data_IF_504832530499
#
_entry.id   IF_504832530499
#
_cell.length_a   1.000
_cell.length_b   1.000
_cell.length_c   1.000
_cell.angle_alpha   90.00
_cell.angle_beta   90.00
_cell.angle_gamma   90.00
#
_symmetry.space_group_name_H-M   'P 1'
#
loop_
_entity.id
_entity.type
_entity.pdbx_description
1 polymer ?
#
# COMPACT_ATOMS: atom_id res chain seq x y z
N UNK A 1 25.37 1.58 -7.60
CA UNK A 1 25.11 0.86 -6.75
C UNK A 1 25.30 -0.59 -6.73
N UNK A 2 26.14 -1.57 -6.00
CA UNK A 2 25.91 -2.69 -6.41
C UNK A 2 24.67 -3.62 -6.64
N UNK A 3 24.93 -4.33 -7.89
CA UNK A 3 23.18 -5.17 -8.00
C UNK A 3 23.08 -5.84 -6.64
N UNK A 4 24.41 -6.63 -5.84
CA UNK A 4 23.99 -6.73 -4.82
C UNK A 4 23.23 -6.08 -4.03
N UNK A 5 23.80 -5.35 -3.15
CA UNK A 5 23.57 -4.62 -2.75
C UNK A 5 21.89 -4.37 -2.25
N UNK A 6 21.59 -3.91 -3.89
CA UNK A 6 19.87 -3.32 -4.03
C UNK A 6 19.10 -4.78 -4.17
N UNK A 7 19.25 -5.70 -4.09
CA UNK A 7 18.63 -6.95 -4.28
C UNK A 7 18.51 -7.30 -2.62
N UNK A 8 19.58 -7.47 -1.34
CA UNK A 8 19.40 -7.19 -0.31
C UNK A 8 18.07 -6.43 0.39
N UNK A 9 18.41 -5.12 -0.21
CA UNK A 9 17.30 -4.10 0.51
C UNK A 9 16.17 -4.29 -0.32
N UNK A 10 15.79 -4.83 -1.23
CA UNK A 10 14.63 -5.46 -1.37
C UNK A 10 13.81 -6.34 -0.39
N UNK A 11 15.00 -7.67 -0.82
CA UNK A 11 14.24 -8.64 0.05
C UNK A 11 14.03 -8.77 1.74
N UNK A 12 14.30 -7.59 2.08
CA UNK A 12 14.60 -6.89 3.38
C UNK A 12 13.13 -5.97 3.45
N UNK A 13 13.03 -5.22 2.66
CA UNK A 13 11.36 -4.06 2.18
C UNK A 13 10.79 -5.13 2.12
N UNK A 14 10.54 -6.13 1.08
CA UNK A 14 9.63 -7.14 0.80
C UNK A 14 8.77 -7.99 2.10
N UNK A 15 10.35 -8.24 3.03
CA UNK A 15 9.55 -9.31 4.41
C UNK A 15 9.54 -8.13 5.35
N UNK A 16 9.39 -7.03 5.48
CA UNK A 16 8.89 -6.21 6.32
C UNK A 16 7.78 -5.68 5.81
N UNK A 17 7.18 -5.48 4.33
CA UNK A 17 6.23 -4.95 4.41
C UNK A 17 5.30 -5.70 4.35
N UNK A 18 5.43 -7.34 3.79
CA UNK A 18 4.49 -8.54 4.11
C UNK A 18 4.55 -8.92 5.41
N UNK A 19 5.20 -8.76 6.52
CA UNK A 19 5.53 -8.93 8.14
C UNK A 19 3.96 -7.45 8.46
N UNK A 20 4.46 -6.56 8.16
CA UNK A 20 3.45 -5.60 8.45
C UNK A 20 1.92 -5.84 7.79
N UNK A 21 1.97 -6.14 6.26
CA UNK A 21 0.71 -6.26 5.96
C UNK A 21 -0.47 -7.34 6.56
N UNK A 22 0.62 -8.49 6.93
CA UNK A 22 0.15 -9.68 7.81
C UNK A 22 -0.78 -9.43 9.14
N UNK A 23 -0.02 -8.94 9.69
CA UNK A 23 -0.51 -8.11 11.27
C UNK A 23 -1.44 -7.55 11.19
N UNK A 24 -1.83 -6.30 10.43
CA UNK A 24 -2.02 -5.29 10.40
C UNK A 24 -3.40 -5.22 9.14
N UNK A 25 -3.10 -5.69 8.14
CA UNK A 25 -4.12 -6.21 7.31
C UNK A 25 -3.73 -4.60 6.14
N UNK A 26 -3.13 -3.82 6.70
CA UNK A 26 -3.36 -2.52 6.05
C UNK A 26 -2.68 -2.16 4.54
N UNK A 27 -3.08 -3.34 3.79
CA UNK A 27 -2.78 -3.15 2.27
C UNK A 27 -0.85 -2.78 1.97
N UNK A 28 0.16 -2.90 2.44
CA UNK A 28 0.99 -2.69 2.83
C UNK A 28 1.88 -1.37 1.95
N UNK A 29 1.05 -0.65 1.72
CA UNK A 29 1.74 0.21 0.66
C UNK A 29 2.26 1.55 2.14
N UNK A 30 1.98 1.68 2.97
CA UNK A 30 2.34 2.44 3.85
C UNK A 30 3.68 2.23 4.33
N UNK A 31 4.16 1.07 3.84
CA UNK A 31 5.61 0.81 4.66
C UNK A 31 6.35 0.75 3.28
N UNK A 32 5.65 0.63 2.35
CA UNK A 32 6.36 -0.36 0.26
C UNK A 32 6.47 1.46 -0.47
N UNK A 33 5.71 2.03 0.06
CA UNK A 33 6.03 3.39 -1.08
C UNK A 33 7.13 4.46 -0.38
N UNK A 34 6.82 4.94 0.74
CA UNK A 34 8.30 5.63 1.62
C UNK A 34 9.48 4.61 1.43
N UNK A 35 9.81 3.07 1.75
CA UNK A 35 10.59 2.54 1.26
C UNK A 35 11.39 2.60 -0.15
N UNK A 36 10.29 2.36 -1.03
CA UNK A 36 10.76 2.70 -2.40
C UNK A 36 11.41 3.97 -2.60
N UNK A 37 11.00 5.05 -2.63
CA UNK A 37 11.20 6.30 -2.49
C UNK A 37 12.12 6.38 -1.64
N UNK A 38 12.50 6.44 -0.26
CA UNK A 38 13.40 6.63 0.61
C UNK A 38 15.16 5.52 0.91
N UNK A 39 14.79 4.39 0.35
CA UNK A 39 15.68 3.31 0.35
C UNK A 39 16.06 2.94 -0.94
N UNK A 40 15.12 2.82 -1.69
CA UNK A 40 15.58 2.97 -3.44
C UNK A 40 15.87 3.86 -4.38
N UNK A 41 15.58 4.59 -4.03
CA UNK A 41 15.54 5.98 -4.60
C UNK A 41 14.84 6.17 -6.02
N UNK A 42 13.62 5.21 -6.22
CA UNK A 42 12.47 4.87 -7.23
C UNK A 42 11.96 6.32 -7.22
N UNK A 43 11.92 6.84 -8.67
CA UNK A 43 10.54 8.21 -8.41
C UNK A 43 9.19 7.86 -7.94
N UNK A 44 8.50 8.76 -7.51
CA UNK A 44 7.30 8.53 -6.42
C UNK A 44 6.60 8.20 -7.33
N UNK A 45 5.84 8.36 -8.49
CA UNK A 45 4.70 7.68 -9.01
C UNK A 45 5.36 6.51 -9.57
N UNK A 46 6.37 6.01 -9.77
CA UNK A 46 6.64 4.52 -9.94
C UNK A 46 6.82 3.89 -8.13
N UNK A 47 6.93 4.68 -7.57
CA UNK A 47 6.99 3.76 -6.13
C UNK A 47 5.14 3.69 -5.71
N UNK A 48 4.91 4.46 -6.52
CA UNK A 48 3.21 4.35 -5.33
C UNK A 48 2.48 3.24 -6.18
N UNK A 49 3.03 3.50 -8.15
CA UNK A 49 2.37 2.31 -9.05
C UNK A 49 2.80 1.09 -8.87
N UNK A 50 3.95 0.82 -8.19
CA UNK A 50 4.56 -0.50 -8.05
C UNK A 50 4.31 -1.27 -6.86
N UNK A 51 4.06 -0.02 -6.00
CA UNK A 51 3.29 -0.96 -4.79
C UNK A 51 1.97 -1.38 -4.53
N UNK A 52 0.96 -0.83 -5.80
CA UNK A 52 -0.36 -1.30 -5.82
C UNK A 52 -0.15 -2.84 -6.33
N UNK A 53 0.81 -2.80 -7.22
CA UNK A 53 0.87 -4.20 -8.38
C UNK A 53 1.42 -5.02 -7.31
N UNK A 54 2.13 -4.35 -6.62
CA UNK A 54 2.51 -5.73 -4.67
C UNK A 54 1.47 -6.09 -4.24
N UNK A 55 0.73 -5.07 -3.57
CA UNK A 55 -0.25 -5.17 -2.87
C UNK A 55 -1.48 -5.99 -3.25
N UNK A 56 -1.63 -6.30 -4.52
CA UNK A 56 -2.67 -7.07 -4.93
C UNK A 56 -2.22 -8.64 -4.90
N UNK A 57 -1.21 -9.49 -4.87
CA UNK A 57 -1.38 -10.55 -4.27
C UNK A 57 -1.18 -10.92 -3.09
N UNK A 58 -0.65 -9.68 -2.40
CA UNK A 58 -0.91 -9.65 -0.90
C UNK A 58 -2.17 -9.79 -0.31
N UNK A 59 -3.35 -8.59 -1.05
CA UNK A 59 -4.55 -8.60 -0.25
C UNK A 59 -5.23 -10.05 -0.88
N UNK A 60 -5.03 -10.49 -2.07
CA UNK A 60 -5.53 -11.97 -2.49
C UNK A 60 -5.11 -12.84 -1.81
N UNK A 61 -4.39 -13.14 -0.90
CA UNK A 61 -3.77 -14.26 -0.14
C UNK A 61 -4.63 -13.79 1.13
N UNK A 62 -4.67 -12.67 1.56
CA UNK A 62 -5.58 -12.17 2.75
C UNK A 62 -7.30 -12.71 2.38
N UNK A 63 -7.59 -12.33 1.58
CA UNK A 63 -9.13 -11.84 1.48
C UNK A 63 -9.32 -13.76 1.31
N UNK A 64 -8.65 -14.49 0.94
CA UNK A 64 -8.49 -15.82 0.69
C UNK A 64 -8.27 -16.77 2.17
N UNK A 65 -7.57 -16.01 3.53
CA UNK A 65 -7.81 -16.45 4.59
C UNK A 65 -8.89 -16.50 5.19
N UNK A 66 -9.30 -14.94 5.05
CA UNK A 66 -10.47 -14.55 5.88
C UNK A 66 -11.63 -15.13 5.41
N UNK A 67 -11.93 -14.85 3.70
CA UNK A 67 -13.30 -16.15 3.58
C UNK A 67 -12.71 -17.98 4.22
N UNK A 68 -11.55 -18.29 4.25
CA UNK A 68 -11.73 -19.63 4.89
C UNK A 68 -11.73 -19.76 6.14
N UNK A 69 -11.93 -18.77 7.35
CA UNK A 69 -11.85 -17.91 8.50
C UNK A 69 -13.64 -18.14 8.78
N UNK A 70 -14.44 -17.65 7.76
CA UNK A 70 -15.98 -17.45 8.07
C UNK A 70 -16.20 -15.85 8.57
N UNK A 71 -15.43 -15.20 8.79
CA UNK A 71 -15.76 -14.40 9.30
C UNK A 71 -16.34 -12.59 8.77
N UNK A 72 -16.44 -13.36 6.99
CA UNK A 72 -16.97 -11.95 6.02
C UNK A 72 -18.19 -11.85 6.84
N UNK A 73 -18.67 -10.43 7.04
CA UNK A 73 -19.85 -9.91 6.68
C UNK A 73 -20.10 -9.34 5.44
N UNK A 74 -20.85 -10.21 4.96
CA UNK A 74 -21.24 -9.07 3.18
C UNK A 74 -21.70 -8.24 2.99
N UNK A 75 -22.36 -7.75 3.76
CA UNK A 75 -22.84 -6.59 3.61
C UNK A 75 -22.20 -5.49 3.66
N UNK A 76 -21.36 -5.60 4.88
CA UNK A 76 -20.67 -4.27 4.91
C UNK A 76 -19.23 -4.84 3.79
N UNK A 77 -18.81 -6.10 3.76
CA UNK A 77 -17.46 -6.17 2.48
C UNK A 77 -18.13 -5.90 0.89
N UNK A 78 -19.55 -5.99 0.69
CA UNK A 78 -20.27 -4.90 -0.95
C UNK A 78 -20.11 -3.82 -0.52
N UNK A 79 -20.79 -2.73 0.29
CA UNK A 79 -20.56 -1.60 0.18
C UNK A 79 -18.97 -1.17 0.71
N UNK A 80 -18.06 -1.54 1.33
CA UNK A 80 -16.89 -1.31 1.23
C UNK A 80 -16.31 -1.83 0.06
N UNK A 81 -16.29 -2.98 -1.17
CA UNK A 81 -15.55 -3.30 -2.18
C UNK A 81 -16.03 -2.25 -2.94
N UNK A 82 -17.10 -1.89 -3.16
CA UNK A 82 -17.91 -1.17 -4.49
C UNK A 82 -17.54 0.24 -3.93
N UNK A 83 -17.32 1.06 -2.84
CA UNK A 83 -16.73 2.42 -2.09
C UNK A 83 -14.86 1.81 -2.66
N UNK A 84 -14.77 0.95 -2.28
CA UNK A 84 -12.56 0.64 -2.64
C UNK A 84 -12.70 0.83 -4.18
N UNK A 85 -13.28 -0.01 -5.08
CA UNK A 85 -13.31 -0.37 -6.87
C UNK A 85 -13.32 1.11 -7.01
N UNK A 86 -14.46 2.13 -6.89
CA UNK A 86 -14.84 3.56 -7.33
C UNK A 86 -13.48 4.63 -6.61
N UNK A 87 -13.16 4.13 -5.83
CA UNK A 87 -12.12 5.16 -5.13
C UNK A 87 -10.97 4.80 -5.75
N UNK A 88 -10.95 4.05 -5.91
CA UNK A 88 -9.44 3.65 -6.55
C UNK A 88 -9.07 3.62 -7.79
N UNK A 89 -10.54 3.36 -8.72
CA UNK A 89 -10.18 3.49 -10.25
C UNK A 89 -10.37 5.20 -10.19
N UNK A 90 -11.00 6.16 -9.28
CA UNK A 90 -10.41 7.19 -9.68
C UNK A 90 -9.26 8.35 -9.09
N UNK A 91 -9.26 7.28 -8.39
CA UNK A 91 -7.70 7.43 -7.33
C UNK A 91 -6.42 7.34 -8.67
N UNK A 92 -6.76 6.54 -9.35
CA UNK A 92 -5.70 5.68 -10.46
C UNK A 92 -5.70 7.10 -11.00
N UNK A 93 -6.38 7.33 -12.01
CA UNK A 93 -7.12 8.59 -13.33
C UNK A 93 -5.77 9.39 -12.48
N UNK A 94 -6.17 10.08 -11.43
CA UNK A 94 -5.93 10.94 -10.66
C UNK A 94 -4.57 11.29 -10.49
N UNK A 95 -3.94 9.99 -10.10
CA UNK A 95 -2.06 9.91 -9.67
C UNK A 95 -1.23 10.48 -10.47
N UNK A 96 -1.80 10.13 -12.08
CA UNK A 96 -1.01 10.48 -13.09
C UNK A 96 -1.20 12.29 -13.70
N UNK A 97 -1.84 12.89 -12.81
CA UNK A 97 -1.96 13.93 -12.77
C UNK A 97 -1.77 14.95 -11.96
N UNK A 98 -1.34 14.04 -10.97
CA UNK A 98 -0.82 15.06 -9.65
C UNK A 98 0.92 15.05 -9.60
N UNK A 99 1.68 16.17 -9.55
CA UNK A 99 2.99 16.18 -9.74
C UNK A 99 3.16 16.09 -8.30
N UNK A 100 4.74 15.19 -8.18
CA UNK A 100 5.30 14.26 -7.55
C UNK A 100 5.44 14.96 -5.94
N UNK A 101 5.73 16.61 -5.73
CA UNK A 101 6.08 17.03 -4.78
C UNK A 101 4.73 17.25 -3.61
N UNK A 102 3.44 17.51 -4.65
CA UNK A 102 2.07 17.16 -4.24
C UNK A 102 1.56 16.03 -3.96
N UNK A 103 2.32 14.63 -4.67
CA UNK A 103 1.70 13.88 -3.94
C UNK A 103 2.66 13.16 -3.12
N UNK A 104 3.72 13.50 -2.34
CA UNK A 104 4.16 12.91 -1.44
C UNK A 104 3.85 14.08 -0.45
N UNK A 105 3.42 15.53 -0.57
CA UNK A 105 2.79 16.29 0.64
C UNK A 105 1.56 15.52 1.25
N UNK A 106 0.96 15.23 0.20
CA UNK A 106 -1.07 14.61 0.08
C UNK A 106 -0.63 13.48 0.73
N UNK A 107 0.32 12.58 0.66
CA UNK A 107 0.78 10.82 0.87
C UNK A 107 1.13 11.64 2.29
N UNK A 108 1.87 12.14 2.57
CA UNK A 108 2.89 12.09 4.08
C UNK A 108 1.58 12.92 4.87
N UNK A 109 0.92 14.37 4.70
CA UNK A 109 -0.39 14.09 5.35
C UNK A 109 -1.16 13.33 6.22
N UNK A 110 -1.51 12.68 4.88
CA UNK A 110 -2.72 11.34 5.05
C UNK A 110 -2.10 10.31 5.79
N UNK A 111 -0.63 10.20 6.17
CA UNK A 111 -0.18 9.32 7.04
C UNK A 111 -0.08 9.93 8.39
N UNK A 112 0.17 11.12 8.73
CA UNK A 112 0.12 11.84 10.03
C UNK A 112 -1.27 11.78 10.49
N UNK A 113 -2.35 12.06 9.67
CA UNK A 113 -4.03 11.90 10.06
C UNK A 113 -4.29 10.66 10.22
N UNK A 114 -3.80 9.87 9.80
CA UNK A 114 -4.04 7.98 10.09
C UNK A 114 -3.59 7.30 11.43
N UNK A 115 -1.60 8.58 11.67
CA UNK A 115 -1.47 7.88 12.76
C UNK A 115 -1.91 8.52 13.96
N UNK A 116 -2.51 9.83 13.76
CA UNK A 116 -3.05 10.86 14.94
C UNK A 116 -4.76 9.88 15.80
N UNK A 117 -5.32 9.49 14.41
CA UNK A 117 -6.39 8.86 14.60
C UNK A 117 -5.82 6.97 15.25
N UNK A 118 -5.07 6.79 15.21
CA UNK A 118 -4.60 5.54 16.09
C UNK A 118 -4.35 5.71 16.96
N UNK A 119 -3.28 6.40 17.45
CA UNK A 119 -3.51 7.36 18.57
C UNK A 119 -4.58 7.08 19.91
N UNK A 120 -5.37 8.38 19.01
CA UNK A 120 -6.67 8.99 19.63
C UNK A 120 -7.87 8.56 19.23
#
# INVERSE_FOLDING_TARGET
>A
MGKSTFSIKLILLGLITGLVNGLFGSGGGTVLVPGMFFILGIEEHKAHATAISVILPLTLVSMFIYFRYGIIVWDVTIKVALGGILGGYIGAKLLNRIPSNLLRKGFALFMMIAALRMVF
#
